data_IF_639981027872
#
_entry.id   IF_639981027872
#
_cell.length_a   1.000
_cell.length_b   1.000
_cell.length_c   1.000
_cell.angle_alpha   90.00
_cell.angle_beta   90.00
_cell.angle_gamma   90.00
#
_symmetry.space_group_name_H-M   'P 1'
#
loop_
_entity.id
_entity.type
_entity.pdbx_description
1 polymer ?
#
# COMPACT_ATOMS: atom_id res chain seq x y z
N UNK A 1 -7.40 -1.50 -35.21
CA UNK A 1 -7.04 0.20 -34.85
C UNK A 1 -6.95 0.33 -33.48
N UNK A 2 -7.50 -0.95 -32.63
CA UNK A 2 -7.64 -1.21 -31.41
C UNK A 2 -5.70 -1.80 -30.39
N UNK A 3 -5.27 -3.41 -31.93
CA UNK A 3 -3.71 -2.99 -31.49
C UNK A 3 -2.84 -2.07 -31.53
N UNK A 4 -3.39 -1.66 -32.05
CA UNK A 4 -2.29 -0.16 -32.35
C UNK A 4 -2.59 1.08 -31.34
N UNK A 5 -2.97 1.03 -30.42
CA UNK A 5 -3.29 2.17 -29.12
C UNK A 5 -2.16 1.60 -27.97
N UNK A 6 -1.69 0.60 -27.94
CA UNK A 6 -0.23 -0.08 -26.82
C UNK A 6 0.91 -0.03 -27.74
N UNK A 7 0.48 0.10 -29.14
CA UNK A 7 2.12 0.50 -30.17
C UNK A 7 2.20 1.86 -30.30
N UNK A 8 1.32 2.47 -30.26
CA UNK A 8 1.32 4.28 -30.15
C UNK A 8 2.16 4.62 -28.53
N UNK A 9 1.60 4.37 -27.45
CA UNK A 9 2.04 4.53 -26.58
C UNK A 9 3.76 3.82 -26.45
N UNK A 10 3.73 3.31 -26.48
CA UNK A 10 5.09 2.32 -26.67
C UNK A 10 5.89 2.90 -27.33
N UNK A 11 5.95 3.61 -28.28
CA UNK A 11 6.40 4.01 -29.22
C UNK A 11 6.30 5.55 -29.07
N UNK A 12 5.61 6.45 -28.10
CA UNK A 12 5.71 7.58 -27.40
C UNK A 12 6.71 7.70 -26.40
N UNK A 13 6.63 6.70 -25.60
CA UNK A 13 7.49 5.82 -24.65
C UNK A 13 8.84 5.79 -25.26
N UNK A 14 9.43 5.59 -25.97
CA UNK A 14 10.43 5.80 -26.69
C UNK A 14 10.69 6.43 -26.77
N UNK A 15 10.44 7.61 -28.13
CA UNK A 15 10.28 9.01 -27.78
C UNK A 15 10.74 9.76 -27.23
N UNK A 16 10.60 9.35 -26.19
CA UNK A 16 10.64 10.41 -24.50
C UNK A 16 9.34 11.44 -24.31
N UNK A 17 7.89 11.01 -25.31
CA UNK A 17 7.05 11.78 -24.94
C UNK A 17 6.34 11.04 -23.98
N UNK A 18 6.62 11.66 -22.60
CA UNK A 18 5.83 10.89 -21.90
C UNK A 18 4.58 11.12 -21.26
N UNK A 19 3.71 12.25 -21.89
CA UNK A 19 2.89 12.33 -21.15
C UNK A 19 2.03 12.19 -22.67
N UNK A 20 2.22 12.19 -23.92
CA UNK A 20 1.20 11.43 -24.71
C UNK A 20 1.32 10.08 -24.85
N UNK A 21 2.11 8.95 -23.94
CA UNK A 21 2.47 7.73 -23.93
C UNK A 21 1.41 7.67 -22.33
N UNK A 22 1.54 8.25 -21.33
CA UNK A 22 0.41 8.69 -20.51
C UNK A 22 -1.35 8.48 -20.89
N UNK A 23 -1.42 9.74 -21.61
CA UNK A 23 -3.13 9.31 -21.93
C UNK A 23 -3.09 7.92 -23.19
N UNK A 24 -2.07 7.40 -23.72
CA UNK A 24 -2.34 6.27 -24.68
C UNK A 24 -2.88 5.07 -23.53
N UNK A 25 -1.38 5.01 -22.76
CA UNK A 25 -1.76 3.78 -21.72
C UNK A 25 -2.96 3.99 -20.51
N UNK A 26 -3.44 5.37 -20.58
CA UNK A 26 -4.84 5.70 -19.84
C UNK A 26 -6.06 5.18 -20.39
N UNK A 27 -5.68 5.10 -22.10
CA UNK A 27 -7.13 5.08 -22.55
C UNK A 27 -7.00 3.50 -23.04
N UNK A 28 -5.91 2.58 -22.95
CA UNK A 28 -5.57 1.57 -22.84
C UNK A 28 -6.01 0.61 -21.72
N UNK A 29 -5.95 1.13 -20.48
CA UNK A 29 -5.90 0.69 -19.02
C UNK A 29 -7.73 0.87 -19.41
N UNK A 30 -8.34 1.80 -19.40
CA UNK A 30 -10.05 1.47 -19.57
C UNK A 30 -10.32 0.99 -20.44
N UNK A 31 -9.93 0.14 -21.76
CA UNK A 31 -10.58 -1.00 -22.35
C UNK A 31 -9.80 -1.98 -22.43
N UNK A 32 -8.45 -2.58 -21.38
CA UNK A 32 -8.06 -3.74 -21.56
C UNK A 32 -7.98 -4.18 -20.17
N UNK A 33 -8.45 -3.09 -19.41
CA UNK A 33 -7.88 -3.14 -17.61
C UNK A 33 -7.15 -2.75 -17.37
N UNK A 34 -7.31 -2.02 -15.88
CA UNK A 34 -6.61 -0.91 -15.50
C UNK A 34 -4.91 -1.56 -15.02
N UNK A 35 -5.30 -2.40 -14.59
CA UNK A 35 -4.13 -2.98 -13.90
C UNK A 35 -3.08 -3.40 -14.61
N UNK A 36 -3.37 -4.05 -16.23
CA UNK A 36 -2.03 -3.99 -17.37
C UNK A 36 -1.49 -2.69 -17.60
N UNK A 37 -2.18 -1.27 -17.49
CA UNK A 37 -1.03 -0.65 -17.67
C UNK A 37 -1.12 0.44 -16.54
N UNK A 38 -1.47 0.26 -15.18
CA UNK A 38 -0.97 1.19 -14.15
C UNK A 38 0.79 0.71 -14.16
N UNK A 39 1.79 0.23 -14.07
CA UNK A 39 3.06 0.27 -14.51
C UNK A 39 3.72 1.08 -15.21
N UNK A 40 2.76 1.10 -16.41
CA UNK A 40 3.29 2.02 -17.77
C UNK A 40 2.76 3.66 -17.13
N UNK A 41 1.66 3.50 -16.61
CA UNK A 41 1.67 4.90 -16.28
C UNK A 41 2.04 5.47 -15.31
N UNK A 42 2.66 4.62 -14.04
CA UNK A 42 3.51 5.20 -12.91
C UNK A 42 4.70 5.64 -13.85
N UNK A 43 5.40 4.89 -14.41
CA UNK A 43 6.01 4.99 -15.37
C UNK A 43 6.56 6.43 -16.06
N UNK A 44 5.47 6.84 -16.63
CA UNK A 44 4.98 8.14 -17.56
C UNK A 44 5.42 9.09 -17.00
N UNK A 45 3.84 8.99 -15.03
CA UNK A 45 4.44 10.02 -14.44
C UNK A 45 5.57 10.52 -13.63
N UNK A 46 6.48 9.39 -13.48
CA UNK A 46 7.89 9.54 -12.14
C UNK A 46 8.75 9.95 -13.65
N UNK A 47 8.55 9.97 -14.76
CA UNK A 47 9.76 10.31 -16.03
C UNK A 47 8.61 12.07 -16.13
N UNK A 48 7.86 12.40 -16.23
CA UNK A 48 7.51 13.63 -16.11
C UNK A 48 7.88 14.61 -14.97
N UNK A 49 7.59 13.77 -13.96
CA UNK A 49 7.87 14.60 -12.52
C UNK A 49 9.82 14.75 -12.52
N UNK A 50 10.41 13.64 -13.04
CA UNK A 50 12.04 13.87 -12.84
C UNK A 50 12.35 14.64 -13.86
N UNK A 51 11.99 15.54 -14.83
CA UNK A 51 12.28 16.49 -16.58
C UNK A 51 12.63 15.54 -17.60
N UNK A 52 12.72 16.77 -18.36
CA UNK A 52 12.61 15.87 -20.05
C UNK A 52 14.36 15.34 -19.73
N UNK A 53 14.56 14.24 -19.77
CA UNK A 53 16.17 13.92 -19.98
C UNK A 53 17.10 12.84 -19.24
N UNK A 54 16.14 12.27 -17.93
CA UNK A 54 16.40 11.39 -17.20
C UNK A 54 15.51 10.49 -17.71
N UNK A 55 16.31 8.85 -17.41
CA UNK A 55 16.14 7.58 -18.24
C UNK A 55 14.91 7.27 -17.31
N UNK A 56 13.46 6.95 -17.51
CA UNK A 56 12.81 6.10 -16.72
C UNK A 56 13.40 5.30 -15.47
N UNK A 57 13.12 4.91 -14.83
CA UNK A 57 13.71 3.72 -14.09
C UNK A 57 12.82 2.42 -14.64
N UNK A 58 13.91 1.31 -14.57
CA UNK A 58 12.95 0.11 -15.36
C UNK A 58 11.94 0.01 -14.49
N UNK A 59 11.27 -0.53 -15.64
CA UNK A 59 9.53 -1.17 -15.02
C UNK A 59 10.15 -2.40 -14.14
N UNK A 60 10.82 -2.73 -13.71
CA UNK A 60 11.55 -3.85 -12.40
C UNK A 60 11.38 -3.14 -11.14
N UNK A 61 12.21 -1.63 -11.08
CA UNK A 61 12.42 -1.37 -10.01
C UNK A 61 11.11 -0.29 -9.72
N UNK A 62 9.91 -0.05 -10.48
CA UNK A 62 8.69 0.26 -10.19
C UNK A 62 7.90 -0.38 -9.55
N UNK A 63 8.09 -1.69 -10.22
CA UNK A 63 6.97 -2.65 -9.91
C UNK A 63 7.87 -3.17 -8.29
N UNK A 64 9.07 -3.49 -8.20
CA UNK A 64 9.61 -3.57 -6.71
C UNK A 64 9.49 -3.01 -5.84
N UNK A 65 9.58 -1.41 -6.46
CA UNK A 65 9.05 -0.13 -5.56
C UNK A 65 7.75 -0.22 -4.98
N UNK A 66 6.34 -0.11 -5.78
CA UNK A 66 5.24 -0.74 -5.57
C UNK A 66 4.98 -2.26 -4.52
N UNK A 67 5.24 -3.15 -4.30
CA UNK A 67 5.56 -3.85 -3.55
C UNK A 67 6.07 -3.68 -2.34
N UNK A 68 7.27 -2.94 -2.09
CA UNK A 68 7.89 -2.71 -1.06
C UNK A 68 6.91 -1.75 -0.10
N UNK A 69 6.14 -0.87 -1.37
CA UNK A 69 5.50 0.28 -0.75
C UNK A 69 4.09 -0.42 0.02
N UNK A 70 3.35 -1.59 -0.38
CA UNK A 70 2.33 -2.65 -0.29
C UNK A 70 2.72 -3.68 1.08
N UNK A 71 3.70 -3.97 0.54
CA UNK A 71 4.11 -4.91 2.15
C UNK A 71 4.53 -3.70 3.65
N UNK A 72 5.41 -2.41 2.91
CA UNK A 72 4.56 -1.45 4.37
C UNK A 72 4.15 -1.09 4.51
N UNK A 73 3.00 -0.90 4.49
CA UNK A 73 1.52 -0.88 4.51
C UNK A 73 0.54 -1.77 5.40
N UNK A 74 0.98 -3.19 5.35
CA UNK A 74 0.17 -4.47 5.39
C UNK A 74 1.11 -4.26 7.00
N UNK A 75 2.56 -4.38 6.90
CA UNK A 75 3.48 -4.45 8.32
C UNK A 75 3.25 -3.14 9.03
N UNK A 76 2.42 -1.91 8.87
CA UNK A 76 2.06 -0.79 9.62
C UNK A 76 0.75 -1.05 10.37
N UNK A 77 -0.45 -2.02 9.26
CA UNK A 77 -1.19 -1.99 10.01
C UNK A 77 -1.28 -3.60 10.73
N UNK A 78 -0.85 -4.32 10.32
CA UNK A 78 -0.31 -5.58 11.63
C UNK A 78 0.25 -4.96 12.75
N UNK A 79 1.44 -4.28 12.61
CA UNK A 79 2.01 -3.44 13.77
C UNK A 79 0.97 -2.51 14.80
N UNK A 80 -0.03 -1.77 14.68
CA UNK A 80 -1.32 -1.27 14.91
C UNK A 80 -2.25 -2.24 15.30
N UNK A 81 -2.48 -3.53 14.72
CA UNK A 81 -3.32 -4.74 15.27
C UNK A 81 -2.74 -4.88 16.81
N UNK A 82 -1.25 -5.39 16.56
CA UNK A 82 -0.67 -5.51 17.69
C UNK A 82 -0.80 -5.08 18.76
N UNK A 83 -0.61 -4.00 18.85
CA UNK A 83 -0.68 -2.89 20.05
C UNK A 83 -1.95 -3.07 20.50
N UNK A 84 -3.23 -2.73 19.22
CA UNK A 84 -4.37 -2.52 20.41
C UNK A 84 -4.55 -3.98 21.46
N UNK A 85 -3.89 -5.28 20.67
CA UNK A 85 -4.17 -6.42 21.03
C UNK A 85 -3.46 -6.50 22.29
N UNK A 86 -2.42 -6.12 22.80
CA UNK A 86 -1.90 -5.68 23.67
C UNK A 86 -2.45 -4.82 24.49
N UNK A 87 -2.82 -3.54 24.49
CA UNK A 87 -3.49 -2.93 25.50
C UNK A 87 -4.62 -3.01 25.75
N UNK A 88 -5.71 -4.28 25.05
CA UNK A 88 -6.65 -5.09 25.05
C UNK A 88 -6.35 -6.17 26.58
N UNK A 89 -5.26 -6.83 26.39
CA UNK A 89 -4.49 -7.89 27.05
C UNK A 89 -4.52 -7.48 28.30
N UNK A 90 -3.98 -5.99 28.50
CA UNK A 90 -3.16 -5.40 29.86
C UNK A 90 -4.63 -4.86 30.46
N UNK A 91 -5.35 -4.06 29.87
CA UNK A 91 -6.75 -3.85 30.12
C UNK A 91 -7.76 -5.16 31.05
N UNK A 92 -7.31 -6.07 30.16
CA UNK A 92 -8.15 -7.31 31.28
C UNK A 92 -7.37 -7.84 32.31
N UNK A 93 -6.40 -7.75 32.02
CA UNK A 93 -5.36 -8.09 33.28
C UNK A 93 -5.82 -7.21 34.22
N UNK A 94 -5.98 -6.54 34.19
CA UNK A 94 -6.36 -5.36 35.58
C UNK A 94 -7.68 -4.95 36.09
N UNK A 95 -8.73 -5.73 35.31
CA UNK A 95 -9.86 -6.00 35.47
C UNK A 95 -9.82 -7.70 36.36
N UNK A 96 -9.27 -8.56 35.83
CA UNK A 96 -8.70 -9.58 36.08
C UNK A 96 -8.06 -9.36 37.85
N UNK A 97 -7.39 -8.47 37.76
CA UNK A 97 -6.54 -7.84 39.36
C UNK A 97 -7.73 -7.70 40.16
N UNK A 98 -8.13 -6.79 39.97
CA UNK A 98 -9.50 -6.10 40.76
C UNK A 98 -10.34 -7.15 41.17
N UNK A 99 -10.64 -7.88 40.21
CA UNK A 99 -12.13 -9.09 40.75
C UNK A 99 -11.27 -9.81 41.29
N UNK A 100 -10.43 -10.19 41.55
CA UNK A 100 -9.46 -11.50 42.01
C UNK A 100 -9.32 -10.34 43.54
N UNK A 101 -9.31 -9.58 43.80
CA UNK A 101 -9.18 -8.88 45.14
C UNK A 101 -10.30 -8.15 45.94
N UNK A 102 -11.12 -8.31 44.94
CA UNK A 102 -12.75 -8.33 45.61
C UNK A 102 -12.91 -9.41 46.13
N UNK A 103 -13.28 -10.52 45.31
CA UNK A 103 -13.24 -11.86 45.91
C UNK A 103 -12.46 -12.28 47.17
N UNK A 104 -11.16 -12.24 47.32
CA UNK A 104 -10.16 -11.79 48.79
C UNK A 104 -11.29 -11.48 49.26
N UNK A 105 -10.85 -10.47 49.70
CA UNK A 105 -11.96 -9.34 50.90
C UNK A 105 -13.15 -9.91 51.17
N UNK A 106 -13.63 -10.45 50.02
CA UNK A 106 -15.27 -11.59 50.42
C UNK A 106 -15.27 -12.53 51.11
N UNK A 107 -13.63 -13.29 50.97
CA UNK A 107 -13.72 -14.69 51.35
C UNK A 107 -12.96 -14.58 52.39
N UNK A 108 -12.65 -13.53 53.50
CA UNK A 108 -12.12 -13.01 54.17
C UNK A 108 -12.88 -13.04 55.53
N UNK A 109 -13.06 -14.07 56.56
CA UNK A 109 -14.17 -13.85 57.25
C UNK A 109 -14.00 -12.89 58.31
N UNK A 110 -12.89 -12.57 58.48
CA UNK A 110 -12.53 -11.54 59.75
C UNK A 110 -12.72 -10.62 59.90
N UNK A 111 -13.11 -9.79 59.16
CA UNK A 111 -13.50 -8.37 59.68
C UNK A 111 -14.97 -7.83 60.54
N UNK A 112 -14.97 -8.74 61.83
CA UNK A 112 -16.13 -8.16 62.74
C UNK A 112 -15.49 -7.64 63.95
#
# INVERSE_FOLDING_TARGET
MEKDLVKRAHDAFNQGDYKAAKELYSKAAQQYGEKLFDINIALCEQSIAAGEGEKPPGIKQVLESKEIQQLNEQIADLKRQLQEKDANINERFEELAILTRMLEERNNPTSA
#
